data_IF_161964934984
#
_entry.id   IF_161964934984
#
_cell.length_a   1.000
_cell.length_b   1.000
_cell.length_c   1.000
_cell.angle_alpha   90.00
_cell.angle_beta   90.00
_cell.angle_gamma   90.00
#
_symmetry.space_group_name_H-M   'P 1'
#
loop_
_entity.id
_entity.type
_entity.pdbx_description
1 polymer ?
#
# COMPACT_ATOMS: atom_id res chain seq x y z
N UNK A 1 -23.52 -17.86 -35.59
CA UNK A 1 -22.26 -17.47 -34.80
C UNK A 1 -22.55 -16.49 -34.13
N UNK A 2 -23.38 -15.49 -34.06
CA UNK A 2 -23.37 -14.10 -33.73
C UNK A 2 -24.02 -14.44 -32.07
N UNK A 3 -24.63 -15.58 -31.72
CA UNK A 3 -25.22 -15.35 -30.21
C UNK A 3 -24.20 -15.66 -28.65
N UNK A 4 -23.05 -16.53 -29.46
CA UNK A 4 -22.43 -17.58 -28.78
C UNK A 4 -21.20 -16.41 -28.12
N UNK A 5 -20.94 -15.56 -28.84
CA UNK A 5 -19.62 -14.47 -28.61
C UNK A 5 -20.76 -13.35 -27.48
N UNK A 6 -22.04 -13.08 -27.41
CA UNK A 6 -22.90 -12.44 -26.37
C UNK A 6 -22.67 -13.45 -24.71
N UNK A 7 -23.02 -14.81 -25.00
CA UNK A 7 -22.77 -15.44 -23.78
C UNK A 7 -21.59 -15.50 -23.06
N UNK A 8 -20.09 -15.51 -24.17
CA UNK A 8 -18.98 -15.39 -23.20
C UNK A 8 -18.54 -13.97 -22.80
N UNK A 9 -19.06 -12.96 -23.24
CA UNK A 9 -19.43 -11.97 -22.66
C UNK A 9 -19.84 -11.46 -21.42
N UNK A 10 -19.18 -11.88 -20.73
CA UNK A 10 -19.50 -11.74 -18.85
C UNK A 10 -20.97 -10.87 -18.55
N UNK A 11 -21.77 -11.32 -17.93
CA UNK A 11 -23.19 -10.39 -17.47
C UNK A 11 -22.53 -9.30 -17.21
N UNK A 12 -22.94 -8.09 -17.91
CA UNK A 12 -22.87 -6.54 -17.81
C UNK A 12 -22.19 -6.75 -15.73
N UNK A 13 -20.75 -5.99 -15.88
CA UNK A 13 -21.17 -5.65 -14.41
C UNK A 13 -22.06 -4.99 -13.89
N UNK A 14 -22.80 -5.22 -13.04
CA UNK A 14 -23.73 -4.38 -12.21
C UNK A 14 -22.43 -3.45 -11.74
N UNK A 15 -22.46 -2.00 -12.16
CA UNK A 15 -21.92 -1.22 -11.36
C UNK A 15 -22.69 -0.45 -10.30
N UNK A 16 -21.98 -1.06 -9.10
CA UNK A 16 -22.37 -0.43 -7.39
C UNK A 16 -21.78 1.05 -7.77
N UNK A 17 -22.82 1.91 -7.61
CA UNK A 17 -22.12 3.24 -7.41
C UNK A 17 -21.24 3.22 -6.10
N UNK A 18 -19.87 3.22 -5.64
CA UNK A 18 -19.61 3.72 -4.58
C UNK A 18 -19.70 4.63 -3.91
N UNK A 19 -20.12 4.71 -2.50
CA UNK A 19 -20.19 6.07 -2.60
C UNK A 19 -18.79 7.01 -2.46
N UNK A 20 -19.59 8.84 -2.42
CA UNK A 20 -18.10 9.75 -2.77
C UNK A 20 -17.87 9.72 -1.36
N UNK A 21 -17.98 9.10 -0.54
CA UNK A 21 -16.96 9.50 1.11
C UNK A 21 -15.75 7.90 0.82
N UNK A 22 -16.47 6.65 0.20
CA UNK A 22 -15.35 5.52 0.08
C UNK A 22 -14.39 5.79 -1.11
N UNK A 23 -14.84 6.54 -2.42
CA UNK A 23 -13.91 7.09 -3.26
C UNK A 23 -13.01 8.30 -2.72
N UNK A 24 -13.26 9.22 -1.85
CA UNK A 24 -12.55 10.49 -1.28
C UNK A 24 -11.70 9.50 -0.51
N UNK A 25 -11.53 8.33 0.45
CA UNK A 25 -11.11 7.98 1.14
C UNK A 25 -9.78 7.01 0.85
N UNK A 26 -10.48 6.10 -0.50
CA UNK A 26 -9.77 5.71 -1.95
C UNK A 26 -8.43 7.01 -2.25
N UNK A 27 -9.39 7.63 -2.51
CA UNK A 27 -8.12 9.07 -3.27
C UNK A 27 -6.89 9.48 -1.86
N UNK A 28 -7.44 9.72 -0.65
CA UNK A 28 -6.39 10.02 0.05
C UNK A 28 -5.54 8.68 0.49
N UNK A 29 -5.89 7.17 0.55
CA UNK A 29 -5.07 6.51 0.82
C UNK A 29 -3.99 6.55 -0.49
N UNK A 30 -4.63 7.05 -1.86
CA UNK A 30 -3.02 6.33 -3.16
C UNK A 30 -2.71 7.98 -2.02
N UNK A 31 -2.59 9.12 -1.89
CA UNK A 31 -2.62 10.36 -1.57
C UNK A 31 -1.16 10.05 -0.42
N UNK A 32 -1.69 9.53 0.45
CA UNK A 32 -0.42 9.17 1.72
C UNK A 32 0.52 7.72 1.17
N UNK A 33 -0.15 6.88 0.00
CA UNK A 33 1.11 5.87 -0.09
C UNK A 33 2.09 6.40 -1.09
N UNK A 34 1.33 7.67 -1.79
CA UNK A 34 2.74 8.37 -2.33
C UNK A 34 4.02 8.99 -1.17
N UNK A 35 3.01 9.60 -0.44
CA UNK A 35 4.38 10.56 0.55
C UNK A 35 5.01 9.19 1.30
N UNK A 36 4.20 7.97 1.57
CA UNK A 36 4.75 6.88 2.35
C UNK A 36 6.16 5.96 1.50
N UNK A 37 5.79 6.41 -0.03
CA UNK A 37 7.15 5.89 -0.74
C UNK A 37 8.65 6.54 -0.86
N UNK A 38 7.69 8.01 -0.48
CA UNK A 38 8.60 9.08 -0.72
C UNK A 38 9.68 9.21 0.79
N UNK A 39 8.90 8.80 1.94
CA UNK A 39 9.37 8.82 2.98
C UNK A 39 10.39 7.43 3.29
N UNK A 40 10.14 6.51 3.15
CA UNK A 40 10.51 5.38 2.63
C UNK A 40 12.15 5.56 2.15
N UNK A 41 12.01 6.10 0.96
CA UNK A 41 13.21 6.46 0.27
C UNK A 41 13.90 7.15 0.85
N UNK A 42 13.46 8.35 2.02
CA UNK A 42 14.73 9.47 2.49
C UNK A 42 14.62 8.46 3.63
N UNK A 43 13.92 7.60 4.15
CA UNK A 43 14.25 6.31 5.37
C UNK A 43 15.85 5.19 5.13
N UNK A 44 15.55 5.19 3.52
CA UNK A 44 16.74 4.47 3.28
C UNK A 44 17.63 4.94 2.73
N UNK A 45 18.05 6.06 2.36
CA UNK A 45 19.03 7.03 2.35
C UNK A 45 19.64 8.11 3.71
N UNK A 46 19.00 8.20 4.31
CA UNK A 46 19.34 8.51 5.62
C UNK A 46 20.09 7.19 6.34
N UNK A 47 19.83 5.70 6.56
CA UNK A 47 20.28 4.81 7.07
C UNK A 47 21.58 4.42 6.46
N UNK A 48 22.53 3.56 6.70
CA UNK A 48 23.79 2.98 6.10
C UNK A 48 23.76 2.50 4.57
N UNK A 49 22.53 2.19 4.27
CA UNK A 49 22.05 1.69 2.86
C UNK A 49 21.53 2.30 1.95
N UNK A 50 22.42 4.05 2.11
CA UNK A 50 22.17 4.86 1.26
C UNK A 50 22.72 4.49 -0.47
N UNK A 51 23.30 3.20 -0.73
CA UNK A 51 23.49 3.15 -2.01
C UNK A 51 25.17 3.62 -2.75
N UNK A 52 25.72 3.96 -1.76
CA UNK A 52 27.20 5.09 -2.11
C UNK A 52 27.89 3.88 -1.41
N UNK A 53 29.44 3.88 -1.70
CA UNK A 53 30.56 2.64 -1.81
C UNK A 53 31.25 3.61 -0.14
N UNK A 54 31.68 5.19 -0.40
CA UNK A 54 32.35 5.97 0.32
C UNK A 54 31.51 6.21 1.63
N UNK A 55 30.14 6.97 1.27
CA UNK A 55 29.77 7.52 2.58
C UNK A 55 28.24 6.70 2.53
N UNK A 56 28.22 6.16 3.81
CA UNK A 56 27.23 5.29 3.86
C UNK A 56 25.85 5.56 4.32
N UNK A 57 25.55 7.20 4.29
CA UNK A 57 24.22 7.62 3.91
C UNK A 57 24.43 8.72 2.72
N UNK A 58 23.13 9.11 2.02
CA UNK A 58 22.91 9.58 0.53
C UNK A 58 21.91 10.55 1.15
N UNK A 59 21.25 11.15 2.22
CA UNK A 59 20.70 12.27 2.68
C UNK A 59 20.80 12.23 4.16
N UNK A 60 21.42 14.05 4.43
CA UNK A 60 21.76 14.26 5.32
C UNK A 60 20.53 14.95 6.26
N UNK A 61 19.97 13.28 6.90
CA UNK A 61 19.19 13.89 7.77
C UNK A 61 19.53 12.39 8.70
N UNK A 62 19.10 12.82 10.03
CA UNK A 62 18.87 12.06 10.88
C UNK A 62 17.94 10.57 11.01
N UNK A 63 18.62 9.31 10.85
CA UNK A 63 18.15 8.60 10.32
C UNK A 63 16.78 8.06 11.47
N UNK A 64 17.04 8.27 12.90
CA UNK A 64 15.93 8.17 13.47
C UNK A 64 14.84 8.39 13.32
N UNK A 65 15.24 10.11 12.92
CA UNK A 65 13.79 10.81 12.60
C UNK A 65 13.34 10.67 11.56
N UNK A 66 13.83 10.20 10.49
CA UNK A 66 13.64 10.02 9.54
C UNK A 66 12.35 8.62 9.04
N UNK A 67 12.72 7.71 9.72
CA UNK A 67 12.74 6.25 9.88
C UNK A 67 10.95 6.43 11.10
N UNK A 68 10.86 7.68 11.77
CA UNK A 68 9.82 8.08 12.55
C UNK A 68 8.48 8.82 11.81
N UNK A 69 9.33 9.38 10.85
CA UNK A 69 7.97 10.19 10.25
C UNK A 69 7.95 9.13 9.11
N UNK A 70 8.36 8.17 8.84
CA UNK A 70 8.05 7.05 7.60
C UNK A 70 6.65 6.01 7.87
N UNK A 71 7.05 6.07 9.77
CA UNK A 71 6.30 4.51 10.72
C UNK A 71 4.97 5.71 10.76
N UNK A 72 5.22 6.95 10.68
CA UNK A 72 3.71 8.12 11.16
C UNK A 72 2.72 7.91 10.09
N UNK A 73 3.83 7.94 8.51
CA UNK A 73 2.69 7.85 7.06
C UNK A 73 2.48 6.29 6.89
N UNK A 74 3.35 5.14 7.47
CA UNK A 74 2.47 4.23 7.31
C UNK A 74 1.32 3.69 8.86
N UNK A 75 1.28 4.19 9.60
CA UNK A 75 0.24 4.62 10.45
C UNK A 75 -0.94 5.12 9.95
N UNK A 76 -0.89 6.27 9.67
CA UNK A 76 -1.89 6.70 8.29
C UNK A 76 -2.56 5.93 7.66
N UNK A 77 -1.31 5.25 6.67
CA UNK A 77 -2.05 4.08 5.56
C UNK A 77 -2.71 3.56 6.32
N UNK A 78 -2.18 2.60 7.66
CA UNK A 78 -3.09 1.76 7.65
C UNK A 78 -4.47 1.99 8.19
N UNK A 79 -4.94 2.81 9.26
CA UNK A 79 -5.80 3.65 9.67
C UNK A 79 -7.29 4.00 8.05
N UNK A 80 -6.26 4.67 7.03
CA UNK A 80 -7.09 4.23 5.59
C UNK A 80 -7.35 3.51 4.92
N UNK A 81 -6.74 2.46 4.90
CA UNK A 81 -7.51 0.77 5.13
C UNK A 81 -8.43 0.39 5.92
N UNK A 82 -8.17 1.03 6.98
CA UNK A 82 -9.09 0.00 7.97
C UNK A 82 -10.27 1.20 7.73
N UNK A 83 -10.03 2.52 7.61
CA UNK A 83 -11.30 3.52 7.22
C UNK A 83 -11.87 2.77 6.02
N UNK A 84 -11.58 2.51 4.99
CA UNK A 84 -12.11 2.30 3.92
C UNK A 84 -12.80 1.35 3.78
N UNK A 85 -12.24 -0.22 4.31
CA UNK A 85 -12.78 -1.67 5.06
C UNK A 85 -14.30 -1.40 5.88
N UNK A 86 -14.01 -0.44 6.70
CA UNK A 86 -15.13 -0.05 7.51
C UNK A 86 -16.64 0.39 6.77
N UNK A 87 -16.08 1.44 5.48
CA UNK A 87 -17.06 1.92 4.54
C UNK A 87 -17.37 1.18 3.74
N UNK A 88 -16.63 0.27 2.86
CA UNK A 88 -16.89 -0.64 2.14
C UNK A 88 -18.02 -1.96 2.60
N UNK A 89 -17.89 -2.07 4.52
CA UNK A 89 -18.72 -2.95 4.79
C UNK A 89 -20.20 -2.62 4.77
N UNK A 90 -20.05 -1.30 5.38
CA UNK A 90 -21.37 -0.54 5.37
C UNK A 90 -22.00 -0.37 3.99
N UNK A 91 -21.39 0.13 3.20
CA UNK A 91 -22.11 -0.23 1.74
C UNK A 91 -22.63 -1.81 1.28
N UNK A 92 -22.66 -2.68 2.22
CA UNK A 92 -22.25 -4.05 2.06
C UNK A 92 -21.52 -4.61 0.59
N UNK A 93 -20.31 -4.08 0.44
CA UNK A 93 -19.20 -4.65 -0.79
C UNK A 93 -18.85 -5.63 0.12
N UNK A 94 -19.23 -7.13 -1.15
CA UNK A 94 -18.32 -7.85 -0.71
C UNK A 94 -17.85 -8.61 -2.36
N UNK A 95 -17.80 -9.78 -2.26
CA UNK A 95 -16.71 -10.80 -3.31
C UNK A 95 -15.13 -9.37 -3.64
N UNK A 96 -14.96 -9.37 -4.96
CA UNK A 96 -13.44 -9.18 -5.67
C UNK A 96 -13.17 -8.21 -4.89
N UNK A 97 -13.93 -6.95 -4.52
CA UNK A 97 -13.77 -5.48 -3.83
C UNK A 97 -13.00 -5.85 -2.79
N UNK A 98 -13.98 -6.23 -1.86
CA UNK A 98 -13.72 -6.74 -0.33
C UNK A 98 -12.12 -7.54 -0.27
N UNK A 99 -11.91 -8.35 -1.11
CA UNK A 99 -10.84 -9.48 -1.28
C UNK A 99 -9.36 -8.88 -1.45
N UNK A 100 -9.71 -7.65 -2.15
CA UNK A 100 -8.60 -7.19 -2.91
C UNK A 100 -8.11 -5.89 -1.63
N UNK A 101 -8.76 -5.12 -0.58
CA UNK A 101 -8.45 -4.20 0.32
C UNK A 101 -8.19 -5.29 1.18
N UNK A 102 -8.68 -6.65 1.75
CA UNK A 102 -8.35 -7.47 2.48
C UNK A 102 -6.56 -7.83 2.23
N UNK A 103 -6.50 -7.97 1.16
CA UNK A 103 -4.72 -8.07 0.57
C UNK A 103 -4.35 -7.15 0.68
N UNK A 104 -4.67 -5.95 0.57
CA UNK A 104 -4.19 -4.83 0.88
C UNK A 104 -3.58 -4.29 2.51
N UNK A 105 -4.63 -4.52 3.31
CA UNK A 105 -4.08 -4.87 4.62
C UNK A 105 -3.51 -5.90 4.93
N UNK A 106 -3.18 -7.14 4.64
CA UNK A 106 -2.26 -7.97 4.77
C UNK A 106 -1.26 -7.62 4.43
N UNK A 107 -0.65 -7.65 3.27
CA UNK A 107 0.24 -7.17 2.87
C UNK A 107 1.10 -5.51 3.83
N UNK A 108 0.32 -4.50 4.04
CA UNK A 108 0.51 -3.70 4.74
C UNK A 108 1.32 -4.08 6.18
N UNK A 109 0.45 -4.68 6.75
CA UNK A 109 0.90 -5.56 8.13
C UNK A 109 1.91 -6.40 7.96
N UNK A 110 2.03 -7.18 6.88
CA UNK A 110 3.27 -7.84 6.73
C UNK A 110 4.75 -6.95 6.97
N UNK A 111 4.41 -5.85 5.51
CA UNK A 111 5.23 -4.83 5.75
C UNK A 111 5.55 -4.30 6.82
N UNK A 112 4.91 -3.94 7.55
CA UNK A 112 4.77 -3.18 8.96
C UNK A 112 5.99 -3.67 9.65
N UNK A 113 5.29 -5.11 10.18
CA UNK A 113 6.62 -6.00 10.87
C UNK A 113 7.78 -6.13 10.15
N UNK A 114 7.97 -6.68 8.75
CA UNK A 114 9.16 -6.38 8.13
C UNK A 114 9.58 -5.40 8.65
N UNK A 115 9.49 -3.92 8.63
CA UNK A 115 9.80 -2.35 8.78
C UNK A 115 10.23 -2.26 10.21
N UNK A 116 9.59 -2.66 11.33
CA UNK A 116 9.98 -2.82 13.02
C UNK A 116 10.91 -4.06 13.15
N UNK A 117 10.73 -4.95 12.56
CA UNK A 117 12.08 -5.99 12.99
C UNK A 117 13.04 -6.01 12.33
N UNK A 118 13.58 -4.88 10.96
CA UNK A 118 14.82 -4.36 10.15
C UNK A 118 15.23 -3.04 11.54
N UNK A 119 13.96 -2.43 11.78
CA UNK A 119 14.50 -1.28 12.70
C UNK A 119 14.76 -1.46 13.92
N UNK A 120 14.86 -2.51 14.68
CA UNK A 120 14.93 -3.09 15.69
C UNK A 120 16.28 -4.13 15.56
N UNK A 121 16.59 -4.66 14.66
CA UNK A 121 17.37 -5.24 15.00
C UNK A 121 18.64 -5.05 14.13
N UNK A 122 18.33 -3.43 13.87
CA UNK A 122 19.73 -2.81 13.43
C UNK A 122 20.37 -2.68 12.18
N UNK A 123 18.93 -3.15 11.12
CA UNK A 123 18.89 -2.88 9.47
C UNK A 123 19.41 -4.13 8.86
N UNK A 124 19.30 -5.60 8.80
CA UNK A 124 20.32 -6.39 8.47
C UNK A 124 19.87 -6.15 6.83
N UNK A 125 20.65 -6.48 6.07
CA UNK A 125 20.28 -6.24 4.64
C UNK A 125 19.62 -6.83 4.02
N UNK A 126 19.53 -8.32 4.14
CA UNK A 126 18.49 -9.31 3.94
C UNK A 126 17.50 -8.96 4.11
N UNK A 127 16.57 -8.17 5.67
CA UNK A 127 15.29 -7.52 5.18
C UNK A 127 15.34 -6.46 5.10
N UNK A 128 16.37 -5.47 4.71
CA UNK A 128 15.88 -4.34 3.73
C UNK A 128 15.91 -5.01 2.06
N UNK A 129 16.46 -5.98 2.23
CA UNK A 129 15.90 -6.31 0.26
C UNK A 129 13.99 -7.03 0.55
N UNK A 130 14.12 -7.64 1.93
CA UNK A 130 12.48 -8.63 1.92
C UNK A 130 11.68 -7.39 1.76
N UNK A 131 11.93 -5.85 2.62
CA UNK A 131 11.55 -4.68 2.50
C UNK A 131 10.78 -3.86 1.30
N UNK A 132 12.26 -4.00 0.49
CA UNK A 132 12.09 -3.25 -0.56
C UNK A 132 10.91 -4.32 -1.90
N UNK A 133 11.43 -5.66 -1.93
CA UNK A 133 10.80 -6.44 -2.48
C UNK A 133 9.16 -6.17 -1.73
N UNK A 134 9.21 -6.48 -1.02
CA UNK A 134 7.55 -6.28 -0.19
C UNK A 134 6.89 -4.75 -0.88
N UNK A 135 7.87 -3.57 -0.93
CA UNK A 135 7.27 -2.22 -1.40
C UNK A 135 6.58 -2.45 -3.15
N UNK A 136 7.02 -3.12 -3.66
CA UNK A 136 6.65 -3.62 -4.90
C UNK A 136 5.32 -4.49 -4.82
N UNK A 137 4.94 -5.16 -4.05
CA UNK A 137 4.01 -6.37 -3.70
C UNK A 137 3.09 -5.11 -3.22
N UNK A 138 2.89 -4.14 -2.13
CA UNK A 138 2.04 -3.34 -1.61
C UNK A 138 2.14 -1.98 -2.64
N UNK A 139 2.55 -1.55 -3.38
CA UNK A 139 2.27 -1.05 -4.41
C UNK A 139 1.30 -1.39 -5.47
N UNK A 140 1.69 -3.03 -5.98
CA UNK A 140 0.57 -3.81 -6.68
C UNK A 140 -0.50 -3.94 -5.98
N UNK A 141 -0.75 -4.41 -4.78
CA UNK A 141 -1.73 -4.64 -4.28
C UNK A 141 -2.68 -3.53 -3.33
N UNK A 142 -1.66 -2.39 -3.87
CA UNK A 142 -2.88 -0.75 -3.69
C UNK A 142 -3.46 -0.09 -4.97
N UNK A 143 -2.72 -0.78 -6.16
CA UNK A 143 -3.44 -0.17 -7.78
C UNK A 143 -4.24 -1.33 -8.01
N UNK A 144 -4.03 -2.67 -7.24
CA UNK A 144 -5.32 -3.67 -7.22
C UNK A 144 -6.92 -3.40 -7.23
N UNK A 145 -6.43 -2.84 -5.42
CA UNK A 145 -7.36 -2.46 -4.50
C UNK A 145 -8.01 -1.46 -5.30
N UNK A 146 -7.02 -0.47 -6.00
CA UNK A 146 -8.05 1.08 -6.49
C UNK A 146 -8.68 0.19 -7.96
N UNK A 147 -8.13 -0.43 -9.06
CA UNK A 147 -8.82 -1.11 -9.67
C UNK A 147 -10.19 -1.72 -9.72
N UNK A 148 -9.99 -2.45 -8.68
CA UNK A 148 -11.23 -3.50 -7.86
C UNK A 148 -12.15 -1.82 -7.56
N UNK A 149 -11.86 -1.53 -7.12
CA UNK A 149 -12.72 -0.45 -6.36
C UNK A 149 -13.47 1.05 -7.90
N UNK A 150 -12.46 0.89 -9.13
CA UNK A 150 -13.23 2.00 -9.76
C UNK A 150 -13.64 1.31 -10.64
N UNK A 151 -13.27 -0.06 -11.30
CA UNK A 151 -14.48 -0.72 -11.94
C UNK A 151 -15.08 -1.67 -11.68
N UNK A 152 -15.51 -1.67 -10.24
CA UNK A 152 -16.83 -2.49 -9.67
C UNK A 152 -18.12 -2.07 -9.87
#
# INVERSE_FOLDING_TARGET
ASAALVALAGRPLEHRPVAPTTLLAARALLAVGAVLMVLGTVTTGAGPHGGDDEVAYRYAVDPVLAAKAHAAAVWAFVLLVLAGLWLLRREGTRGPVWRAWLVLLGVTLAQGLVGYVQYFTGLPEVLVGVHLLGTGLLTTALTWAWCRLRWA
#
